data_IF_780184732286
#
_entry.id   IF_780184732286
#
_cell.length_a   1.000
_cell.length_b   1.000
_cell.length_c   1.000
_cell.angle_alpha   90.00
_cell.angle_beta   90.00
_cell.angle_gamma   90.00
#
_symmetry.space_group_name_H-M   'P 1'
#
loop_
_entity.id
_entity.type
_entity.pdbx_description
1 polymer ?
#
# COMPACT_ATOMS: atom_id res chain seq x y z
N UNK A 1 -1.73 20.72 -3.95
CA UNK A 1 -0.37 20.88 -3.32
C UNK A 1 0.73 19.67 -4.42
N UNK A 2 0.91 20.13 -5.36
CA UNK A 2 2.10 19.27 -5.67
C UNK A 2 3.30 18.63 -5.15
N UNK A 3 3.34 17.38 -4.78
CA UNK A 3 4.27 16.96 -3.76
C UNK A 3 5.03 16.35 -4.81
N UNK A 4 6.43 17.16 -4.83
CA UNK A 4 7.41 16.82 -5.56
C UNK A 4 7.74 15.32 -5.23
N UNK A 5 7.84 14.97 -6.22
CA UNK A 5 8.60 12.71 -5.92
C UNK A 5 9.64 13.25 -5.28
N UNK A 6 9.95 12.23 -4.03
CA UNK A 6 11.59 12.28 -3.76
C UNK A 6 12.12 11.38 -4.28
N UNK A 7 13.44 11.87 -4.59
CA UNK A 7 14.37 11.18 -5.32
C UNK A 7 15.19 10.45 -4.35
N UNK A 8 14.68 8.58 -4.05
CA UNK A 8 15.82 7.76 -3.23
C UNK A 8 15.65 6.14 -3.79
N UNK A 9 16.04 5.57 -2.95
CA UNK A 9 15.90 4.15 -3.08
C UNK A 9 14.09 3.12 -2.47
N UNK A 10 14.13 2.49 -3.79
CA UNK A 10 12.44 1.89 -2.94
C UNK A 10 13.25 1.13 -2.25
N UNK A 11 12.59 0.89 -1.06
CA UNK A 11 13.05 0.21 -0.26
C UNK A 11 12.56 -1.74 -0.09
N UNK A 12 11.45 -1.81 -1.97
CA UNK A 12 10.90 -2.91 -1.89
C UNK A 12 12.39 -3.42 -2.88
N UNK A 13 12.42 -3.21 -3.98
CA UNK A 13 13.17 -3.47 -4.78
C UNK A 13 14.36 -2.70 -5.45
N UNK A 14 15.37 -2.01 -4.58
CA UNK A 14 16.21 -1.09 -4.52
C UNK A 14 16.37 -0.28 -5.99
N UNK A 15 15.65 0.05 -6.20
CA UNK A 15 15.76 0.76 -7.64
C UNK A 15 16.08 2.35 -6.94
N UNK A 16 16.77 2.60 -7.68
CA UNK A 16 17.00 4.35 -7.56
C UNK A 16 16.34 5.39 -8.53
N UNK A 17 15.49 6.03 -7.74
CA UNK A 17 14.82 7.12 -8.37
C UNK A 17 13.73 8.01 -7.99
N UNK A 18 12.51 8.06 -8.20
CA UNK A 18 11.21 8.88 -7.99
C UNK A 18 10.42 7.80 -7.02
N UNK A 19 10.50 8.01 -5.54
CA UNK A 19 9.98 7.87 -4.95
C UNK A 19 8.92 8.31 -4.41
N UNK A 20 7.66 7.36 -3.50
CA UNK A 20 6.86 8.04 -2.67
C UNK A 20 6.56 7.38 -1.24
N UNK A 21 6.45 8.28 -0.41
CA UNK A 21 6.29 7.66 0.92
C UNK A 21 5.12 6.70 1.07
N UNK A 22 4.93 5.43 1.33
CA UNK A 22 3.61 4.60 1.65
C UNK A 22 3.86 4.11 3.10
N UNK A 23 2.71 4.32 3.79
CA UNK A 23 1.97 4.44 4.95
C UNK A 23 1.30 3.06 4.99
N UNK A 24 1.29 2.49 5.82
CA UNK A 24 1.06 0.84 6.07
C UNK A 24 0.57 0.62 7.35
N UNK A 25 0.08 -0.34 7.24
CA UNK A 25 -0.78 -0.59 8.93
C UNK A 25 0.02 -0.11 10.24
N UNK A 26 1.10 -0.49 10.06
CA UNK A 26 2.17 -0.14 11.27
C UNK A 26 2.78 1.27 11.22
N UNK A 27 1.97 2.44 10.15
CA UNK A 27 2.33 3.96 10.44
C UNK A 27 3.78 4.25 9.81
N UNK A 28 4.62 2.77 9.86
CA UNK A 28 6.07 3.15 9.28
C UNK A 28 6.09 3.72 7.64
N UNK A 29 6.97 4.75 7.29
CA UNK A 29 7.00 4.99 6.34
C UNK A 29 8.13 4.55 5.47
N UNK A 30 7.66 3.94 4.28
CA UNK A 30 8.45 2.80 3.40
C UNK A 30 8.62 3.86 2.02
N UNK A 31 9.77 3.65 1.48
CA UNK A 31 9.96 4.57 0.47
C UNK A 31 9.92 3.90 -0.92
N UNK A 32 8.90 3.84 -1.61
CA UNK A 32 8.58 3.01 -2.88
C UNK A 32 8.60 3.73 -3.83
N UNK A 33 9.18 2.93 -4.93
CA UNK A 33 8.89 3.56 -6.42
C UNK A 33 7.25 3.00 -7.01
N UNK A 34 7.09 3.60 -7.62
CA UNK A 34 5.49 3.69 -8.26
C UNK A 34 5.04 2.18 -8.32
N UNK A 35 5.52 1.29 -8.68
CA UNK A 35 5.50 0.32 -9.19
C UNK A 35 4.81 -0.58 -7.81
N UNK A 36 5.82 -0.29 -7.22
CA UNK A 36 5.96 -1.13 -5.82
C UNK A 36 4.96 -0.35 -5.43
N UNK A 37 5.02 0.60 -4.93
CA UNK A 37 3.61 1.65 -4.03
C UNK A 37 2.42 1.00 -4.70
N UNK A 38 1.71 0.73 -6.16
CA UNK A 38 0.56 0.18 -6.37
C UNK A 38 0.54 -0.87 -5.99
N UNK A 39 1.40 -1.62 -5.90
CA UNK A 39 1.53 -3.12 -5.48
C UNK A 39 1.12 -3.53 -4.30
N UNK A 40 1.93 -2.50 -2.93
CA UNK A 40 1.40 -2.71 -1.75
C UNK A 40 -0.07 -2.02 -1.57
N UNK A 41 -0.57 -1.07 -2.45
CA UNK A 41 -1.77 -0.87 -2.28
C UNK A 41 -2.70 -1.70 -2.49
N UNK A 42 -2.66 -2.55 -4.09
CA UNK A 42 -3.36 -3.16 -4.15
C UNK A 42 -3.30 -4.51 -2.95
N UNK A 43 -2.58 -4.92 -2.55
CA UNK A 43 -2.34 -5.94 -1.45
C UNK A 43 -3.59 -5.34 -0.42
N UNK A 44 -3.20 -4.34 0.04
CA UNK A 44 -4.36 -3.34 1.55
C UNK A 44 -5.72 -3.62 1.12
N UNK A 45 -6.38 -3.03 -0.30
CA UNK A 45 -7.21 -3.03 -0.74
C UNK A 45 -7.88 -4.07 -1.09
N UNK A 46 -7.28 -5.14 -1.64
CA UNK A 46 -7.74 -6.67 -1.56
C UNK A 46 -7.63 -7.39 -0.75
N UNK A 47 -7.18 -7.44 0.85
CA UNK A 47 -7.15 -7.62 1.93
C UNK A 47 -8.60 -7.21 2.72
N UNK A 48 -8.86 -5.74 2.56
CA UNK A 48 -9.92 -4.80 3.05
C UNK A 48 -11.30 -5.48 2.37
N UNK A 49 -10.93 -5.82 1.02
CA UNK A 49 -12.44 -6.15 0.58
C UNK A 49 -12.62 -8.11 1.14
N UNK A 50 -11.58 -8.63 1.58
CA UNK A 50 -11.88 -10.24 2.11
C UNK A 50 -12.42 -9.93 3.50
N UNK A 51 -12.20 -8.96 4.14
CA UNK A 51 -12.26 -8.96 5.92
C UNK A 51 -13.48 -8.32 5.83
N UNK A 52 -14.19 -7.19 4.86
CA UNK A 52 -15.38 -6.56 4.41
C UNK A 52 -16.42 -8.41 4.17
N UNK A 53 -16.04 -9.10 3.07
CA UNK A 53 -16.72 -10.26 2.95
C UNK A 53 -17.19 -11.24 3.54
N UNK A 54 -15.58 -11.79 4.84
CA UNK A 54 -15.86 -12.33 5.85
C UNK A 54 -17.18 -11.27 6.56
N UNK A 55 -17.30 -10.40 7.11
CA UNK A 55 -18.00 -9.62 7.66
C UNK A 55 -19.22 -9.70 7.52
N UNK A 56 -19.72 -9.42 5.99
CA UNK A 56 -20.68 -9.77 6.10
C UNK A 56 -20.98 -10.85 5.72
N UNK A 57 -20.32 -12.17 5.45
CA UNK A 57 -20.89 -13.53 5.71
C UNK A 57 -21.05 -14.20 7.59
N UNK A 58 -20.16 -13.15 8.58
CA UNK A 58 -20.87 -13.45 9.36
C UNK A 58 -22.08 -12.72 10.03
N UNK A 59 -22.21 -11.47 9.45
CA UNK A 59 -23.74 -10.44 9.80
C UNK A 59 -25.02 -11.47 9.19
N UNK A 60 -24.49 -11.97 7.98
CA UNK A 60 -25.47 -12.59 7.34
C UNK A 60 -26.10 -13.86 8.16
N UNK A 61 -25.28 -14.50 9.08
CA UNK A 61 -25.87 -15.74 10.00
C UNK A 61 -25.95 -17.24 9.01
N UNK A 62 -25.20 -17.27 7.97
CA UNK A 62 -25.04 -17.99 7.37
C UNK A 62 -23.82 -18.76 7.60
#
# INVERSE_FOLDING_TARGET
>A
MTKSPLTGFCSACGTAGATNHYHGENLQKIELCKECYDQYLAKEMVQYWKDHIEEEKRRSGK
#
